data_IF_775680152220
#
_entry.id   IF_775680152220
#
_cell.length_a   1.000
_cell.length_b   1.000
_cell.length_c   1.000
_cell.angle_alpha   90.00
_cell.angle_beta   90.00
_cell.angle_gamma   90.00
#
_symmetry.space_group_name_H-M   'P 1'
#
loop_
_entity.id
_entity.type
_entity.pdbx_description
1 polymer ?
#
# COMPACT_ATOMS: atom_id res chain seq x y z
N UNK A 1 0.50 18.59 15.97
CA UNK A 1 -0.70 17.46 15.55
C UNK A 1 0.24 16.29 15.00
N UNK A 2 0.22 15.03 15.26
CA UNK A 2 1.10 14.04 14.21
C UNK A 2 -0.07 14.07 13.34
N UNK A 3 0.68 13.90 11.93
CA UNK A 3 0.02 13.54 10.45
C UNK A 3 -0.58 12.04 10.58
N UNK A 4 -1.46 12.02 10.14
CA UNK A 4 -1.27 10.75 10.06
C UNK A 4 -1.06 10.19 8.68
N UNK A 5 -0.93 9.02 8.18
CA UNK A 5 -0.45 8.33 7.09
C UNK A 5 -1.14 7.15 6.29
N UNK A 6 -1.85 6.99 5.18
CA UNK A 6 -2.48 5.85 4.81
C UNK A 6 -1.17 5.16 3.33
N UNK A 7 -2.15 4.35 3.01
CA UNK A 7 -0.84 3.32 1.92
C UNK A 7 -1.59 2.84 1.34
N UNK A 8 -1.29 2.61 -0.27
CA UNK A 8 -1.89 2.05 -1.20
C UNK A 8 -0.74 1.19 -1.89
N UNK A 9 -1.53 -0.12 -1.78
CA UNK A 9 -0.64 -0.96 -3.27
C UNK A 9 -1.14 -0.99 -4.11
N UNK A 10 -0.68 -0.66 -5.24
CA UNK A 10 -0.18 -0.48 -6.89
C UNK A 10 -0.22 -1.61 -7.21
N UNK A 11 -0.62 -2.13 -8.26
CA UNK A 11 -0.25 -3.58 -8.79
C UNK A 11 -0.06 -2.99 -10.26
N UNK A 12 1.44 -3.05 -11.00
CA UNK A 12 1.51 -2.54 -13.07
C UNK A 12 2.38 -3.90 -12.92
N UNK A 13 1.31 -4.47 -14.14
CA UNK A 13 1.74 -5.55 -15.35
C UNK A 13 1.61 -5.00 -16.65
N UNK A 14 1.78 -4.71 -17.75
CA UNK A 14 1.59 -4.20 -18.96
C UNK A 14 0.28 -3.37 -19.45
N UNK A 15 -0.58 -2.45 -17.98
CA UNK A 15 -1.53 -2.36 -18.05
C UNK A 15 -1.87 -1.33 -16.75
N UNK A 16 -2.86 -0.52 -16.95
CA UNK A 16 -3.49 0.89 -16.33
C UNK A 16 -3.42 -0.35 -14.39
N UNK A 17 -2.98 0.76 -13.90
CA UNK A 17 -2.93 0.73 -12.06
C UNK A 17 -4.08 0.36 -11.10
N UNK A 18 -3.54 -1.09 -10.96
CA UNK A 18 -5.04 -1.56 -10.23
C UNK A 18 -4.51 -1.46 -8.54
N UNK A 19 -5.45 -0.77 -7.75
CA UNK A 19 -5.70 -0.54 -6.36
C UNK A 19 -5.50 -2.13 -5.45
N UNK A 20 -4.39 -2.13 -4.69
CA UNK A 20 -4.34 -4.03 -4.10
C UNK A 20 -5.15 -3.46 -2.90
N UNK A 21 -4.54 -2.71 -2.10
CA UNK A 21 -5.33 -2.29 -0.53
C UNK A 21 -5.87 -1.21 -0.65
N UNK A 22 -6.98 -0.95 -0.21
CA UNK A 22 -7.58 0.50 -0.07
C UNK A 22 -6.93 1.71 0.61
N UNK A 23 -7.02 3.10 0.52
CA UNK A 23 -6.18 3.75 1.41
C UNK A 23 -6.82 3.82 2.71
N UNK A 24 -8.09 3.48 2.81
CA UNK A 24 -8.67 3.66 4.10
C UNK A 24 -8.54 2.99 5.16
N UNK A 25 -7.96 1.66 5.00
CA UNK A 25 -8.23 0.25 5.41
C UNK A 25 -6.97 0.51 6.20
N UNK A 26 -5.72 1.30 6.19
CA UNK A 26 -4.99 1.60 7.15
C UNK A 26 -3.86 2.98 7.29
N UNK A 27 -4.25 3.50 8.26
CA UNK A 27 -3.45 4.67 9.02
C UNK A 27 -2.80 4.23 9.73
N UNK A 28 -1.20 5.23 9.47
CA UNK A 28 -0.31 4.79 10.14
C UNK A 28 -0.18 6.40 10.87
N UNK A 29 0.82 6.34 12.19
CA UNK A 29 1.57 7.70 12.52
C UNK A 29 2.60 8.38 12.00
N UNK A 30 3.20 7.08 10.53
CA UNK A 30 4.09 7.67 9.89
C UNK A 30 4.39 6.61 8.80
N UNK A 31 4.90 7.34 7.73
CA UNK A 31 5.21 6.77 6.50
C UNK A 31 6.10 5.01 6.23
N UNK A 32 6.75 4.72 7.34
CA UNK A 32 7.48 3.65 7.49
C UNK A 32 6.54 2.62 8.19
N UNK A 33 5.35 3.10 9.02
CA UNK A 33 4.61 2.01 9.49
C UNK A 33 3.34 2.04 8.76
N UNK A 34 2.97 2.71 8.19
CA UNK A 34 2.29 2.67 6.59
C UNK A 34 2.62 1.61 5.67
N UNK A 35 4.07 1.52 5.40
CA UNK A 35 4.52 0.68 4.64
C UNK A 35 4.71 -0.75 4.98
N UNK A 36 5.08 -1.04 6.19
CA UNK A 36 4.95 -2.27 7.30
C UNK A 36 3.30 -2.89 7.04
N UNK A 37 2.16 -2.07 7.02
CA UNK A 37 1.17 -2.46 7.20
C UNK A 37 0.63 -2.92 5.71
N UNK A 38 0.99 -1.93 4.70
CA UNK A 38 0.84 -2.20 3.70
C UNK A 38 0.73 -3.77 2.81
N UNK A 39 2.48 -3.87 3.48
CA UNK A 39 3.20 -5.62 2.85
C UNK A 39 2.31 -6.77 3.57
N UNK A 40 1.81 -6.46 4.87
CA UNK A 40 1.01 -7.20 5.69
C UNK A 40 -0.31 -7.85 4.70
N UNK A 41 -0.80 -6.35 4.70
CA UNK A 41 -2.50 -6.38 4.05
C UNK A 41 -2.62 -6.99 2.62
N UNK A 42 -1.68 -7.33 2.12
CA UNK A 42 -1.09 -7.71 0.89
C UNK A 42 -1.77 -9.15 0.59
N UNK A 43 -3.04 -9.30 -0.35
CA UNK A 43 -3.81 -10.11 -0.33
C UNK A 43 -2.80 -12.00 -1.04
N UNK A 44 -2.59 -13.54 -0.58
CA UNK A 44 -1.61 -14.02 -0.75
C UNK A 44 -1.46 -14.13 -2.19
N UNK A 45 -2.74 -13.63 -3.25
CA UNK A 45 -2.69 -14.23 -4.62
C UNK A 45 -1.55 -12.87 -5.25
N UNK A 46 -1.52 -12.05 -5.21
CA UNK A 46 -0.29 -11.48 -5.20
C UNK A 46 1.52 -11.19 -4.37
N UNK A 47 1.40 -12.14 -4.29
CA UNK A 47 2.83 -12.45 -2.78
C UNK A 47 4.06 -13.32 -4.06
N UNK A 48 3.53 -13.32 -4.95
CA UNK A 48 4.60 -14.04 -6.52
C UNK A 48 4.77 -12.89 -7.19
N UNK A 49 4.00 -11.81 -7.04
CA UNK A 49 4.55 -10.74 -7.77
C UNK A 49 4.53 -9.69 -6.93
N UNK A 50 5.41 -9.54 -5.74
CA UNK A 50 5.61 -8.74 -4.55
C UNK A 50 6.55 -7.30 -5.79
N UNK A 51 7.40 -7.84 -6.56
CA UNK A 51 8.99 -7.66 -7.34
C UNK A 51 8.20 -6.11 -8.12
N UNK A 52 6.54 -6.09 -8.36
CA UNK A 52 5.68 -5.64 -9.54
C UNK A 52 4.70 -5.29 -8.72
N UNK A 53 4.68 -4.37 -7.35
CA UNK A 53 4.10 -3.94 -6.65
C UNK A 53 4.46 -2.70 -6.17
N UNK A 54 3.75 -1.69 -6.40
CA UNK A 54 4.51 -0.21 -5.89
C UNK A 54 3.50 0.34 -4.89
N UNK A 55 3.90 0.46 -3.44
CA UNK A 55 3.58 0.78 -2.30
C UNK A 55 3.75 2.61 -2.31
N UNK A 56 2.25 3.21 -2.14
CA UNK A 56 2.21 4.33 -2.40
C UNK A 56 1.83 4.98 -0.55
N UNK A 57 2.25 5.97 -0.70
CA UNK A 57 1.81 6.36 1.17
C UNK A 57 1.81 8.05 0.99
N UNK A 58 0.11 8.37 1.40
CA UNK A 58 -0.22 9.57 1.31
C UNK A 58 -0.14 9.90 2.81
N UNK A 59 0.11 11.50 2.70
CA UNK A 59 -0.60 12.16 3.71
C UNK A 59 -2.07 11.94 4.36
N UNK A 60 -3.27 11.94 4.83
CA UNK A 60 -4.45 12.02 5.31
C UNK A 60 -5.12 13.51 5.60
#
# INVERSE_FOLDING_TARGET
MKQLFWTAVLYRKGKKTTLVVPPETVLAESEAKAKIAAIKEIPSDFKDRFDRLEVVVRPF
#
